data_IF_876795503534
#
_entry.id   IF_876795503534
#
_cell.length_a   1.000
_cell.length_b   1.000
_cell.length_c   1.000
_cell.angle_alpha   90.00
_cell.angle_beta   90.00
_cell.angle_gamma   90.00
#
_symmetry.space_group_name_H-M   'P 1'
#
loop_
_entity.id
_entity.type
_entity.pdbx_description
1 polymer ?
#
# COMPACT_ATOMS: atom_id res chain seq x y z
N UNK A 1 21.92 15.58 13.32
CA UNK A 1 20.56 15.38 13.36
C UNK A 1 20.44 14.88 14.64
N UNK A 2 18.87 15.56 15.02
CA UNK A 2 18.30 15.80 16.30
C UNK A 2 17.60 13.90 16.23
N UNK A 3 17.77 13.23 17.61
CA UNK A 3 17.42 11.66 17.14
C UNK A 3 15.91 11.94 16.04
N UNK A 4 15.23 12.79 17.49
CA UNK A 4 13.94 12.56 16.88
C UNK A 4 13.14 12.74 15.51
N UNK A 5 14.29 13.80 14.65
CA UNK A 5 14.19 14.12 13.39
C UNK A 5 14.24 12.96 12.31
N UNK A 6 15.28 12.15 12.82
CA UNK A 6 15.62 11.28 12.00
C UNK A 6 14.92 10.25 12.19
N UNK A 7 14.20 9.49 13.25
CA UNK A 7 12.52 8.29 13.33
C UNK A 7 11.59 9.24 12.53
N UNK A 8 11.00 10.47 12.93
CA UNK A 8 10.01 11.01 11.76
C UNK A 8 10.64 11.33 9.94
N UNK A 9 11.75 11.17 10.29
CA UNK A 9 12.58 11.20 8.56
C UNK A 9 12.04 9.95 8.53
N UNK A 10 12.65 8.83 8.83
CA UNK A 10 12.41 7.43 8.85
C UNK A 10 11.27 6.69 8.49
N UNK A 11 10.31 7.42 9.21
CA UNK A 11 9.02 7.11 9.50
C UNK A 11 8.57 7.29 8.09
N UNK A 12 8.60 8.56 7.98
CA UNK A 12 8.10 8.88 6.39
C UNK A 12 8.62 7.92 4.95
N UNK A 13 9.68 7.95 5.14
CA UNK A 13 10.65 6.92 4.48
C UNK A 13 9.98 5.57 4.01
N UNK A 14 9.82 4.67 5.53
CA UNK A 14 9.21 4.10 5.62
C UNK A 14 7.43 3.97 5.04
N UNK A 15 6.59 4.95 5.02
CA UNK A 15 5.35 5.03 4.64
C UNK A 15 5.61 4.65 3.09
N UNK A 16 6.36 5.68 3.04
CA UNK A 16 6.73 5.87 1.03
C UNK A 16 6.89 4.48 0.82
N UNK A 17 7.99 4.01 1.07
CA UNK A 17 8.20 2.37 0.50
C UNK A 17 7.38 1.79 0.37
N UNK A 18 6.57 1.51 2.01
CA UNK A 18 5.58 0.38 1.85
C UNK A 18 4.60 0.95 0.63
N UNK A 19 4.29 2.08 0.06
CA UNK A 19 3.08 2.56 -0.66
C UNK A 19 3.90 2.08 -1.87
N UNK A 20 5.08 2.24 -2.44
CA UNK A 20 5.82 2.24 -3.27
C UNK A 20 5.69 0.40 -3.79
N UNK A 21 6.05 -0.49 -2.58
CA UNK A 21 6.14 -2.04 -2.44
C UNK A 21 4.62 -2.42 -3.59
N UNK A 22 3.20 -1.54 -2.61
CA UNK A 22 2.35 -1.78 -2.68
C UNK A 22 1.80 -2.10 -4.58
N UNK A 23 2.18 -0.71 -4.88
CA UNK A 23 2.28 0.00 -5.78
C UNK A 23 2.75 -0.90 -7.23
N UNK A 24 3.59 -1.22 -7.11
CA UNK A 24 4.79 -2.50 -7.68
C UNK A 24 4.29 -3.83 -7.78
N UNK A 25 3.72 -4.81 -6.53
CA UNK A 25 2.76 -5.61 -6.95
C UNK A 25 1.70 -5.78 -7.55
N UNK A 26 0.87 -4.28 -6.86
CA UNK A 26 -0.35 -4.43 -7.88
C UNK A 26 -0.43 -3.95 -9.50
N UNK A 27 1.03 -3.52 -9.99
CA UNK A 27 1.17 -3.46 -11.35
C UNK A 27 1.80 -4.41 -11.70
N UNK A 28 2.80 -5.71 -11.00
CA UNK A 28 3.05 -6.55 -11.70
C UNK A 28 1.51 -7.42 -11.62
N UNK A 29 0.48 -7.48 -10.83
CA UNK A 29 -0.28 -8.58 -11.00
C UNK A 29 -1.23 -7.98 -12.23
N UNK A 30 -1.56 -7.10 -11.82
CA UNK A 30 -2.89 -6.23 -12.83
C UNK A 30 -2.29 -6.26 -14.09
N UNK A 31 -1.20 -5.06 -14.44
CA UNK A 31 -0.85 -5.28 -15.74
C UNK A 31 -0.05 -6.38 -16.41
N UNK A 32 1.49 -6.45 -15.64
CA UNK A 32 2.18 -7.27 -16.20
C UNK A 32 1.24 -8.89 -16.58
N UNK A 33 0.48 -9.16 -15.57
CA UNK A 33 -0.41 -10.25 -16.09
C UNK A 33 -1.70 -10.53 -16.59
N UNK A 34 -2.21 -9.05 -16.88
CA UNK A 34 -2.78 -8.69 -17.60
C UNK A 34 -4.64 -8.66 -16.77
N UNK A 35 -4.39 -9.33 -15.83
CA UNK A 35 -5.73 -8.92 -14.60
C UNK A 35 -6.27 -7.61 -14.51
N UNK A 36 -5.76 -6.72 -15.00
CA UNK A 36 -6.38 -5.36 -14.89
C UNK A 36 -7.43 -5.38 -15.72
N UNK A 37 -7.27 -5.59 -17.10
CA UNK A 37 -7.48 -5.40 -18.23
C UNK A 37 -8.70 -6.20 -18.69
N UNK A 38 -9.41 -5.86 -19.21
CA UNK A 38 -10.80 -6.57 -19.83
C UNK A 38 -10.84 -6.99 -21.10
N UNK A 39 -10.69 -8.04 -21.85
CA UNK A 39 -10.54 -8.41 -23.18
C UNK A 39 -11.84 -9.03 -23.18
N UNK A 40 -12.81 -7.94 -24.02
CA UNK A 40 -14.55 -8.27 -24.27
C UNK A 40 -14.81 -8.08 -23.09
N UNK A 41 -14.93 -9.48 -22.30
CA UNK A 41 -15.70 -9.22 -21.26
C UNK A 41 -15.23 -9.42 -19.64
N UNK A 42 -15.63 -8.94 -18.78
CA UNK A 42 -14.90 -9.68 -17.54
C UNK A 42 -14.84 -10.59 -17.03
N UNK A 43 -13.61 -11.26 -16.60
CA UNK A 43 -13.66 -12.34 -16.06
C UNK A 43 -13.72 -12.67 -14.80
N UNK A 44 -13.42 -13.83 -14.01
CA UNK A 44 -13.76 -14.45 -12.75
C UNK A 44 -12.07 -13.65 -12.51
N UNK A 45 -11.05 -13.88 -12.76
CA UNK A 45 -9.69 -13.62 -12.58
C UNK A 45 -9.82 -11.74 -12.68
N UNK A 46 -10.21 -11.07 -13.29
CA UNK A 46 -10.22 -9.72 -12.50
C UNK A 46 -10.98 -9.14 -11.54
N UNK A 47 -12.13 -10.07 -11.64
CA UNK A 47 -12.98 -9.93 -9.95
C UNK A 47 -12.53 -9.97 -9.10
N UNK A 48 -11.36 -11.33 -9.03
CA UNK A 48 -10.62 -11.33 -8.26
C UNK A 48 -9.33 -10.74 -7.78
N UNK A 49 -9.04 -9.97 -8.86
CA UNK A 49 -7.60 -8.95 -9.03
C UNK A 49 -8.91 -7.74 -8.27
N UNK A 50 -9.57 -7.10 -8.63
CA UNK A 50 -10.00 -5.86 -7.86
C UNK A 50 -10.70 -6.44 -6.69
N UNK A 51 -11.20 -7.35 -6.48
CA UNK A 51 -11.44 -7.00 -4.52
C UNK A 51 -10.02 -7.51 -4.06
N UNK A 52 -9.44 -7.74 -4.38
CA UNK A 52 -8.34 -8.24 -3.94
C UNK A 52 -7.39 -6.78 -3.91
N UNK A 53 -6.89 -6.19 -4.64
CA UNK A 53 -6.77 -4.41 -5.00
C UNK A 53 -7.58 -3.46 -3.89
N UNK A 54 -8.69 -4.13 -3.72
CA UNK A 54 -9.38 -2.93 -2.82
C UNK A 54 -8.92 -3.00 -1.41
N UNK A 55 -9.28 -4.76 -1.19
CA UNK A 55 -8.78 -5.25 0.33
C UNK A 55 -7.59 -4.93 0.61
N UNK A 56 -6.60 -4.71 -0.30
CA UNK A 56 -4.80 -4.86 0.24
C UNK A 56 -4.61 -3.62 0.56
N UNK A 57 -5.71 -2.13 -0.59
CA UNK A 57 -5.21 -0.37 -0.32
C UNK A 57 -6.12 -0.58 1.16
N UNK A 58 -7.14 -0.72 1.27
CA UNK A 58 -7.87 -0.47 2.90
C UNK A 58 -6.97 -1.37 3.62
N UNK A 59 -6.28 -2.14 4.13
CA UNK A 59 -4.83 -2.76 4.46
C UNK A 59 -3.61 -1.65 4.42
N UNK A 60 -3.42 -1.37 3.32
CA UNK A 60 -2.57 -0.51 3.36
C UNK A 60 -2.89 0.61 4.44
N UNK A 61 -3.93 1.59 3.85
CA UNK A 61 -4.36 2.84 4.96
C UNK A 61 -4.33 2.56 6.09
N UNK A 62 -4.74 1.13 6.67
CA UNK A 62 -4.86 0.65 8.07
C UNK A 62 -3.79 0.69 9.00
N UNK A 63 -2.58 -0.28 7.85
CA UNK A 63 -1.34 0.15 8.28
C UNK A 63 -1.07 1.16 8.65
N UNK A 64 -0.69 2.30 7.43
CA UNK A 64 -0.52 3.26 8.13
C UNK A 64 -1.15 4.24 8.78
N UNK A 65 -2.47 4.20 8.76
CA UNK A 65 -3.26 5.12 10.39
C UNK A 65 -2.54 4.28 11.57
N UNK A 66 -2.12 3.00 11.74
CA UNK A 66 -1.43 2.21 12.59
C UNK A 66 -0.17 3.05 13.39
N UNK A 67 0.68 3.28 12.07
CA UNK A 67 2.06 3.52 11.98
C UNK A 67 1.91 5.05 12.55
N UNK A 68 0.71 5.81 11.80
CA UNK A 68 0.84 6.96 12.37
C UNK A 68 0.67 7.31 13.74
N UNK A 69 -0.76 6.65 14.03
CA UNK A 69 -1.05 7.16 15.39
C UNK A 69 0.12 6.47 16.90
N UNK A 70 0.57 5.11 16.33
CA UNK A 70 1.24 4.71 17.29
C UNK A 70 2.53 5.64 17.75
N UNK A 71 3.29 6.65 16.91
CA UNK A 71 3.95 7.61 17.21
C UNK A 71 3.64 8.75 17.92
N UNK A 72 2.12 8.82 17.21
CA UNK A 72 1.69 10.17 18.13
C UNK A 72 1.84 10.50 19.74
N UNK A 73 1.25 8.50 19.84
CA UNK A 73 1.27 7.97 21.54
C UNK A 73 2.97 8.33 21.80
N UNK A 74 3.66 8.39 21.14
CA UNK A 74 4.85 7.89 22.18
C UNK A 74 5.61 9.34 21.85
N UNK A 75 5.34 10.67 21.66
CA UNK A 75 5.92 11.57 21.42
C UNK A 75 4.85 13.10 22.92
N UNK A 76 4.03 12.34 23.38
CA UNK A 76 3.13 12.91 24.48
C UNK A 76 3.68 12.39 25.54
#
# INVERSE_FOLDING_TARGET
MEPEVKEFLIKIVHSLSMGLVWLLINMSIGIYYGFAFFEGSPTIANWLYYIGFLVSLALLILYLRKKWKGWEEINY
#
